data_IF_524934691899
#
_entry.id   IF_524934691899
#
_cell.length_a   1.000
_cell.length_b   1.000
_cell.length_c   1.000
_cell.angle_alpha   90.00
_cell.angle_beta   90.00
_cell.angle_gamma   90.00
#
_symmetry.space_group_name_H-M   'P 1'
#
loop_
_entity.id
_entity.type
_entity.pdbx_description
1 polymer ?
#
# COMPACT_ATOMS: atom_id res chain seq x y z
N UNK A 1 59.11 5.30 11.62
CA UNK A 1 58.60 4.59 12.22
C UNK A 1 57.17 5.34 11.20
N UNK A 2 56.99 4.42 10.17
CA UNK A 2 56.03 4.69 9.56
C UNK A 2 54.49 3.41 9.62
N UNK A 3 53.54 3.49 9.87
CA UNK A 3 52.18 3.11 9.94
C UNK A 3 51.78 3.31 8.42
N UNK A 4 52.03 1.90 8.06
CA UNK A 4 50.75 1.52 6.95
C UNK A 4 49.60 0.83 7.29
N UNK A 5 48.88 1.76 7.30
CA UNK A 5 46.76 1.33 7.38
C UNK A 5 46.40 0.67 6.31
N UNK A 6 46.10 -0.35 6.51
CA UNK A 6 45.56 -1.37 5.68
C UNK A 6 44.32 -1.21 5.88
N UNK A 7 43.16 -1.01 4.86
CA UNK A 7 42.10 -0.50 5.19
C UNK A 7 41.43 -1.91 4.23
N UNK A 8 40.77 -2.98 5.29
CA UNK A 8 40.62 -4.24 4.77
C UNK A 8 38.90 -3.95 4.06
N UNK A 9 39.01 -4.50 3.04
CA UNK A 9 37.52 -4.23 1.75
C UNK A 9 36.47 -5.52 2.49
N UNK A 10 35.84 -5.26 3.17
CA UNK A 10 34.19 -6.04 3.40
C UNK A 10 33.30 -6.06 2.90
N UNK A 11 32.89 -6.33 1.58
CA UNK A 11 31.66 -5.97 1.11
C UNK A 11 31.51 -7.03 -0.22
N UNK A 12 30.70 -7.91 0.02
CA UNK A 12 29.87 -8.28 -1.13
C UNK A 12 29.20 -9.90 -1.40
N UNK A 13 29.40 -10.62 0.00
CA UNK A 13 28.70 -11.92 0.26
C UNK A 13 27.27 -11.82 0.66
N UNK A 14 26.69 -10.80 1.38
CA UNK A 14 25.52 -10.72 1.80
C UNK A 14 24.26 -10.64 0.67
N UNK A 15 24.92 -9.77 -0.52
CA UNK A 15 23.32 -9.52 -1.63
C UNK A 15 23.77 -10.65 -2.51
N UNK A 16 24.43 -11.56 -2.87
CA UNK A 16 24.78 -12.76 -3.75
C UNK A 16 23.64 -13.74 -3.29
N UNK A 17 23.49 -13.84 -1.73
CA UNK A 17 23.42 -15.27 -1.05
C UNK A 17 21.47 -14.91 -0.78
N UNK A 18 21.26 -13.90 -1.13
CA UNK A 18 19.65 -13.31 -0.94
C UNK A 18 19.24 -13.06 -2.09
N UNK A 19 19.53 -12.90 -3.22
CA UNK A 19 19.08 -13.53 -4.43
C UNK A 19 19.29 -14.91 -4.99
N UNK A 20 20.01 -15.52 -4.49
CA UNK A 20 19.79 -16.82 -4.76
C UNK A 20 19.17 -17.57 -3.85
N UNK A 21 18.48 -17.48 -3.08
CA UNK A 21 17.80 -17.72 -2.26
C UNK A 21 16.39 -17.67 -3.12
N UNK A 22 16.22 -16.19 -3.09
CA UNK A 22 14.93 -15.75 -3.64
C UNK A 22 14.65 -16.65 -5.21
N UNK A 23 15.64 -16.23 -5.72
CA UNK A 23 15.70 -17.40 -7.35
C UNK A 23 15.56 -19.06 -6.93
N UNK A 24 15.99 -19.60 -5.95
CA UNK A 24 15.74 -20.93 -6.00
C UNK A 24 14.52 -21.10 -5.20
N UNK A 25 13.76 -20.06 -4.45
CA UNK A 25 12.45 -20.05 -4.01
C UNK A 25 11.41 -20.02 -5.07
N UNK A 26 11.73 -18.99 -6.16
CA UNK A 26 10.52 -18.62 -7.11
C UNK A 26 11.00 -20.16 -8.14
N UNK A 27 11.68 -20.45 -8.47
CA UNK A 27 11.86 -21.93 -9.18
C UNK A 27 11.20 -23.14 -9.02
N UNK A 28 10.65 -22.98 -7.12
CA UNK A 28 9.92 -24.36 -6.64
C UNK A 28 8.64 -23.65 -6.79
N UNK A 29 8.25 -22.59 -6.85
CA UNK A 29 6.76 -21.87 -6.46
C UNK A 29 6.31 -21.91 -8.27
N UNK A 30 6.89 -21.84 -9.08
CA UNK A 30 6.71 -21.92 -10.81
C UNK A 30 5.94 -23.58 -10.97
N UNK A 31 6.17 -24.43 -10.25
CA UNK A 31 5.69 -25.97 -10.05
C UNK A 31 3.71 -25.67 -9.29
N UNK A 32 4.09 -24.84 -8.63
CA UNK A 32 2.60 -24.42 -7.87
C UNK A 32 1.68 -24.48 -8.90
N UNK A 33 0.37 -25.26 -8.59
CA UNK A 33 -0.84 -24.72 -9.30
C UNK A 33 -1.10 -23.31 -9.83
N UNK A 34 -1.30 -22.89 -10.67
CA UNK A 34 -1.45 -21.38 -11.31
C UNK A 34 -2.40 -20.87 -10.14
N UNK A 35 -2.66 -19.89 -9.57
CA UNK A 35 -3.69 -19.31 -8.96
C UNK A 35 -3.96 -17.26 -9.50
N UNK A 36 -4.95 -17.47 -10.16
CA UNK A 36 -5.32 -15.43 -10.22
C UNK A 36 -5.75 -15.11 -9.07
N UNK A 37 -4.93 -13.59 -8.89
CA UNK A 37 -5.86 -12.43 -7.37
C UNK A 37 -6.44 -11.72 -8.22
N UNK A 38 -7.70 -11.00 -8.16
CA UNK A 38 -8.13 -10.18 -8.84
C UNK A 38 -8.00 -9.02 -7.91
N UNK A 39 -6.73 -7.81 -8.10
CA UNK A 39 -6.86 -6.61 -7.65
C UNK A 39 -7.32 -5.24 -8.25
N UNK A 40 -8.65 -4.62 -7.26
CA UNK A 40 -9.75 -3.51 -7.88
C UNK A 40 -8.45 -2.51 -7.35
N UNK A 41 -8.62 -1.46 -8.43
CA UNK A 41 -7.47 -0.21 -8.13
C UNK A 41 -8.32 0.74 -8.88
N UNK A 42 -9.17 1.94 -8.10
CA UNK A 42 -9.84 2.80 -8.52
C UNK A 42 -8.93 4.00 -9.22
N UNK A 43 -7.68 3.93 -9.08
CA UNK A 43 -6.99 4.80 -10.12
C UNK A 43 -6.75 4.51 -11.10
N UNK A 44 -5.59 5.71 -12.27
CA UNK A 44 -5.13 5.02 -13.02
C UNK A 44 -3.62 4.64 -13.08
N UNK A 45 -3.37 3.44 -13.77
CA UNK A 45 -2.17 3.00 -13.62
C UNK A 45 -0.94 3.93 -13.59
N UNK A 46 -0.87 5.42 -14.58
CA UNK A 46 0.24 6.36 -14.66
C UNK A 46 0.33 7.23 -13.41
N UNK A 47 -0.92 6.91 -12.64
CA UNK A 47 -0.45 7.27 -11.44
C UNK A 47 0.14 6.87 -10.01
N UNK A 48 0.88 7.57 -9.01
CA UNK A 48 1.43 6.96 -7.98
C UNK A 48 1.30 5.52 -7.35
N UNK A 49 0.03 5.56 -7.39
CA UNK A 49 -1.34 4.38 -6.72
C UNK A 49 -1.02 3.16 -7.79
N UNK A 50 -1.24 3.95 -9.01
CA UNK A 50 -1.54 2.89 -9.99
C UNK A 50 -0.47 2.07 -10.08
N UNK A 51 0.80 3.02 -10.27
CA UNK A 51 1.97 2.08 -10.19
C UNK A 51 2.56 1.06 -9.13
N UNK A 52 2.31 1.48 -8.02
CA UNK A 52 2.51 0.89 -6.80
C UNK A 52 1.69 -0.88 -7.18
N UNK A 53 0.02 -0.69 -7.69
CA UNK A 53 -0.37 -2.18 -8.26
C UNK A 53 0.49 -2.64 -9.40
N UNK A 54 0.82 -2.05 -10.28
CA UNK A 54 1.44 -2.42 -11.41
C UNK A 54 3.10 -3.13 -10.45
N UNK A 55 3.65 -2.66 -9.84
CA UNK A 55 4.75 -3.28 -8.95
C UNK A 55 5.01 -4.34 -8.49
N UNK A 56 3.64 -3.95 -7.19
CA UNK A 56 2.93 -5.15 -7.00
C UNK A 56 2.60 -6.26 -7.70
N UNK A 57 2.30 -6.31 -8.26
CA UNK A 57 2.27 -7.12 -9.66
C UNK A 57 2.93 -8.14 -9.87
N UNK A 58 4.37 -7.21 -10.70
CA UNK A 58 5.58 -7.52 -11.08
C UNK A 58 6.26 -8.44 -9.93
N UNK A 59 6.03 -8.24 -9.02
CA UNK A 59 7.17 -8.70 -7.93
C UNK A 59 6.41 -9.98 -7.23
N UNK A 60 4.78 -9.64 -7.33
CA UNK A 60 4.31 -10.88 -7.09
C UNK A 60 4.62 -12.36 -7.69
N UNK A 61 4.35 -11.97 -9.27
CA UNK A 61 4.43 -13.01 -10.54
C UNK A 61 5.81 -13.55 -10.29
N UNK A 62 7.24 -12.51 -10.24
CA UNK A 62 8.65 -12.63 -10.35
C UNK A 62 8.74 -13.61 -9.48
N UNK A 63 8.18 -13.26 -7.72
CA UNK A 63 8.90 -14.31 -6.56
C UNK A 63 8.33 -15.82 -6.79
N UNK A 64 6.83 -15.63 -7.29
CA UNK A 64 6.25 -16.84 -7.80
C UNK A 64 6.35 -17.92 -8.65
N UNK A 65 7.10 -17.32 -9.37
CA UNK A 65 7.90 -18.00 -10.58
C UNK A 65 6.61 -17.96 -11.46
N UNK A 66 5.40 -17.50 -11.21
CA UNK A 66 4.35 -17.02 -12.20
C UNK A 66 3.28 -18.29 -12.12
N UNK A 67 3.61 -18.64 -10.43
CA UNK A 67 2.49 -19.50 -10.30
C UNK A 67 0.83 -18.47 -9.46
N UNK A 68 1.47 -17.56 -8.70
CA UNK A 68 0.35 -16.44 -8.66
C UNK A 68 0.43 -15.10 -9.82
N UNK A 69 -0.73 -15.20 -10.68
CA UNK A 69 -0.97 -14.09 -11.17
C UNK A 69 -1.73 -12.94 -10.76
N UNK A 70 -1.58 -11.77 -10.68
CA UNK A 70 -2.12 -10.45 -10.37
C UNK A 70 -2.76 -9.91 -11.20
N UNK A 71 -4.23 -10.12 -11.37
CA UNK A 71 -5.15 -9.33 -12.48
C UNK A 71 -5.49 -8.34 -11.95
N UNK A 72 -5.09 -7.17 -12.22
CA UNK A 72 -5.00 -5.58 -11.83
C UNK A 72 -6.04 -5.23 -12.51
N UNK A 73 -7.32 -4.67 -12.15
CA UNK A 73 -8.48 -3.98 -12.46
C UNK A 73 -8.35 -2.71 -11.86
N UNK A 74 -7.89 -1.67 -13.08
CA UNK A 74 -7.73 -0.39 -12.56
C UNK A 74 -8.82 1.02 -13.17
N UNK A 75 -8.71 2.10 -12.64
CA UNK A 75 -9.18 3.11 -13.00
C UNK A 75 -11.08 3.01 -12.80
N UNK A 76 -11.16 2.26 -11.86
CA UNK A 76 -12.46 2.10 -11.18
C UNK A 76 -13.46 1.07 -11.66
N UNK A 77 -12.60 0.08 -12.70
CA UNK A 77 -13.92 -0.35 -13.51
C UNK A 77 -14.48 -1.13 -12.27
N UNK A 78 -14.11 -1.34 -11.17
CA UNK A 78 -14.80 -2.42 -10.38
C UNK A 78 -15.64 -1.92 -9.24
N UNK A 79 -15.74 -0.43 -9.70
CA UNK A 79 -16.30 0.28 -8.77
C UNK A 79 -16.02 1.53 -7.67
N UNK A 80 -16.15 2.17 -6.52
CA UNK A 80 -15.41 3.21 -5.78
C UNK A 80 -14.85 2.43 -4.86
N UNK A 81 -13.93 2.85 -4.24
CA UNK A 81 -13.29 2.52 -2.87
C UNK A 81 -14.20 1.59 -1.53
N UNK A 82 -15.59 2.26 -1.74
CA UNK A 82 -16.61 1.84 -1.15
C UNK A 82 -17.45 0.95 -1.78
N UNK A 83 -17.36 0.85 -3.23
CA UNK A 83 -18.20 -0.29 -3.62
C UNK A 83 -17.30 -1.64 -3.26
N UNK A 84 -16.03 -2.19 -3.97
CA UNK A 84 -15.20 -2.26 -3.64
C UNK A 84 -15.32 -3.00 -2.11
N UNK A 85 -14.83 -2.61 -1.36
CA UNK A 85 -15.13 -2.94 0.19
C UNK A 85 -16.21 -3.46 0.27
N UNK A 86 -17.43 -2.86 0.25
CA UNK A 86 -18.47 -3.23 0.22
C UNK A 86 -19.01 -4.93 -0.24
N UNK A 87 -18.33 -5.53 -1.41
CA UNK A 87 -18.68 -6.33 -1.99
C UNK A 87 -17.37 -7.30 -1.09
N UNK A 88 -16.21 -6.83 -0.78
CA UNK A 88 -15.67 -7.63 -0.21
C UNK A 88 -15.90 -8.35 1.27
N UNK A 89 -16.02 -7.09 2.05
CA UNK A 89 -17.13 -7.88 2.92
C UNK A 89 -17.95 -8.50 2.81
N UNK A 90 -19.06 -8.18 2.14
CA UNK A 90 -19.98 -8.90 1.71
C UNK A 90 -19.84 -10.28 1.41
N UNK A 91 -18.99 -10.66 0.84
CA UNK A 91 -18.27 -12.16 0.60
C UNK A 91 -18.16 -12.37 -0.67
N UNK A 92 -18.01 -11.29 -1.45
CA UNK A 92 -18.04 -11.44 -2.77
C UNK A 92 -16.59 -12.15 -3.23
N UNK A 93 -16.60 -12.74 -4.06
CA UNK A 93 -15.44 -14.05 -4.42
C UNK A 93 -14.70 -13.45 -6.13
N UNK A 94 -15.18 -12.72 -6.01
CA UNK A 94 -14.50 -11.86 -7.42
C UNK A 94 -13.74 -10.36 -7.64
N UNK A 95 -13.11 -10.51 -6.03
CA UNK A 95 -11.93 -9.39 -5.94
C UNK A 95 -11.26 -9.88 -4.74
N UNK A 96 -10.24 -10.20 -4.37
CA UNK A 96 -9.33 -11.09 -4.02
C UNK A 96 -8.54 -9.63 -3.27
N UNK A 97 -8.39 -8.49 -3.54
CA UNK A 97 -7.83 -7.44 -2.99
C UNK A 97 -8.20 -5.98 -3.34
N UNK A 98 -7.87 -5.00 -2.73
CA UNK A 98 -8.00 -3.69 -3.27
C UNK A 98 -6.87 -2.63 -2.37
N UNK A 99 -6.35 -1.54 -3.02
CA UNK A 99 -5.91 -0.69 -2.91
C UNK A 99 -6.77 0.74 -2.04
N UNK A 100 -6.80 0.74 -1.03
CA UNK A 100 -7.47 1.83 -0.54
C UNK A 100 -7.01 2.57 0.34
N UNK A 101 -7.68 4.01 0.72
CA UNK A 101 -7.83 4.67 1.52
C UNK A 101 -7.63 4.41 2.72
N UNK A 102 -7.34 4.68 4.12
CA UNK A 102 -6.74 4.21 5.46
C UNK A 102 -8.05 4.57 5.64
N UNK A 103 -8.97 5.78 5.35
CA UNK A 103 -9.58 6.24 5.90
C UNK A 103 -11.26 5.89 5.61
N UNK A 104 -11.67 5.12 4.43
CA UNK A 104 -12.64 4.29 4.12
C UNK A 104 -12.90 3.56 5.19
N UNK A 105 -11.80 2.67 5.94
CA UNK A 105 -11.95 1.46 6.93
C UNK A 105 -12.57 2.03 8.36
N UNK A 106 -12.78 3.53 8.36
CA UNK A 106 -13.38 4.19 9.39
C UNK A 106 -15.03 3.66 9.79
N UNK A 107 -15.82 3.52 8.31
CA UNK A 107 -16.89 3.42 7.84
C UNK A 107 -17.62 1.97 8.45
N UNK A 108 -16.07 1.34 8.72
CA UNK A 108 -16.35 -0.06 9.42
C UNK A 108 -15.85 0.19 10.90
N UNK A 109 -15.67 0.88 11.34
CA UNK A 109 -15.25 0.82 12.89
C UNK A 109 -14.01 0.40 13.27
N UNK A 110 -12.99 0.42 12.14
CA UNK A 110 -11.64 0.40 12.31
C UNK A 110 -11.39 1.78 12.93
N UNK A 111 -11.18 2.05 14.35
CA UNK A 111 -10.81 3.52 14.48
C UNK A 111 -9.42 4.04 14.81
N UNK A 112 -8.42 3.05 15.01
CA UNK A 112 -6.63 3.09 14.33
C UNK A 112 -6.82 3.79 13.25
N UNK A 113 -7.60 3.79 12.26
CA UNK A 113 -7.44 4.36 11.01
C UNK A 113 -7.69 5.46 10.55
N UNK A 114 -8.28 6.16 11.91
CA UNK A 114 -9.02 7.40 11.87
C UNK A 114 -7.52 8.33 12.04
N UNK A 115 -6.39 7.57 12.91
CA UNK A 115 -5.67 8.60 13.51
C UNK A 115 -4.60 8.95 12.66
N UNK A 116 -4.86 8.19 11.04
CA UNK A 116 -3.99 8.42 10.26
C UNK A 116 -4.53 9.60 9.01
N UNK A 117 -5.37 9.62 9.50
CA UNK A 117 -6.21 10.98 8.33
C UNK A 117 -6.55 12.01 9.55
N UNK A 118 -6.27 12.10 10.27
CA UNK A 118 -6.26 13.58 11.28
C UNK A 118 -4.66 14.29 10.44
N UNK A 119 -5.28 15.97 10.43
CA UNK A 119 -4.54 16.46 9.34
C UNK A 119 -3.43 16.89 10.38
N UNK A 120 -1.97 16.65 10.00
CA UNK A 120 -0.61 16.94 10.17
C UNK A 120 -0.71 16.12 11.22
N UNK A 121 -1.07 14.85 10.95
CA UNK A 121 -0.77 13.67 11.73
C UNK A 121 0.92 13.47 11.43
N UNK A 122 1.12 13.27 10.34
CA UNK A 122 2.60 13.25 9.95
C UNK A 122 3.41 14.67 9.91
N UNK A 123 4.48 15.19 10.07
CA UNK A 123 5.29 16.29 9.38
C UNK A 123 5.66 16.61 8.14
N UNK A 124 5.54 14.88 7.67
CA UNK A 124 7.00 14.75 6.80
C UNK A 124 6.97 13.27 5.67
N UNK A 125 7.24 12.72 4.71
CA UNK A 125 7.34 11.08 4.20
C UNK A 125 7.80 10.51 5.20
N UNK A 126 9.30 11.32 5.81
CA UNK A 126 9.77 9.82 6.59
C UNK A 126 9.90 9.99 8.02
N UNK A 127 8.65 10.49 8.39
CA UNK A 127 7.58 10.44 9.17
C UNK A 127 6.67 9.38 9.52
N UNK A 128 5.71 9.58 8.16
CA UNK A 128 5.40 8.42 7.69
C UNK A 128 6.15 7.07 7.36
N UNK A 129 6.88 6.80 6.93
CA UNK A 129 7.39 5.82 6.53
C UNK A 129 7.92 5.17 7.85
N UNK A 130 8.73 6.08 8.52
CA UNK A 130 9.16 5.47 10.14
C UNK A 130 7.85 4.43 11.01
N UNK A 131 5.96 5.36 10.49
CA UNK A 131 5.56 4.51 10.87
C UNK A 131 5.16 3.44 10.21
N UNK A 132 5.12 3.23 8.97
CA UNK A 132 4.81 2.63 7.69
C UNK A 132 5.82 0.84 8.13
N UNK A 133 6.86 1.31 8.80
CA UNK A 133 7.82 0.39 8.68
C UNK A 133 8.29 -0.05 10.37
N UNK A 134 7.47 0.56 11.32
CA UNK A 134 7.53 0.84 12.94
C UNK A 134 6.57 -1.02 13.42
N UNK A 135 7.25 -1.48 14.20
CA UNK A 135 6.31 -2.72 14.55
C UNK A 135 4.65 -2.57 15.30
N UNK A 136 4.45 -0.66 14.90
CA UNK A 136 2.94 -0.68 15.25
C UNK A 136 1.81 -0.56 14.30
N UNK A 137 3.02 -0.32 12.77
CA UNK A 137 1.86 -0.62 11.97
C UNK A 137 1.42 -1.66 11.60
N UNK A 138 1.43 -2.79 11.82
CA UNK A 138 0.85 -4.32 12.39
C UNK A 138 -0.36 -3.79 13.21
N UNK A 139 -0.25 -3.23 13.89
CA UNK A 139 -1.72 -3.09 14.84
C UNK A 139 -2.70 -2.64 14.23
N UNK A 140 -2.23 -1.54 13.49
CA UNK A 140 -3.37 -0.80 12.56
C UNK A 140 -3.66 -1.68 11.13
N UNK A 141 -2.79 -2.78 10.48
CA UNK A 141 -3.39 -3.51 9.82
C UNK A 141 -3.99 -4.24 9.62
N UNK A 142 -3.99 -4.81 10.93
CA UNK A 142 -4.87 -5.89 11.75
C UNK A 142 -6.15 -5.33 12.22
N UNK A 143 -6.18 -4.49 12.53
CA UNK A 143 -7.34 -3.71 13.43
C UNK A 143 -8.77 -4.04 12.42
N UNK A 144 -8.89 -4.47 10.97
CA UNK A 144 -9.96 -5.19 10.63
C UNK A 144 -10.66 -6.43 10.97
N UNK A 145 -9.33 -7.11 11.12
CA UNK A 145 -9.82 -8.85 11.17
C UNK A 145 -9.69 -8.89 12.71
N UNK A 146 -9.11 -8.08 13.55
CA UNK A 146 -9.79 -8.28 15.18
C UNK A 146 -10.96 -7.36 15.73
N UNK A 147 -11.63 -6.72 14.75
CA UNK A 147 -13.04 -6.44 14.31
C UNK A 147 -14.24 -7.63 13.95
N UNK A 148 -13.34 -8.70 13.60
CA UNK A 148 -14.07 -10.14 12.53
C UNK A 148 -14.41 -9.51 11.26
N UNK A 149 -13.90 -8.45 10.43
CA UNK A 149 -13.91 -8.36 9.31
C UNK A 149 -13.10 -9.45 8.57
N UNK A 150 -13.50 -9.43 7.25
CA UNK A 150 -12.91 -10.52 6.57
C UNK A 150 -12.09 -10.12 5.69
N UNK A 151 -11.04 -9.09 6.21
CA UNK A 151 -10.25 -8.42 5.57
C UNK A 151 -8.48 -8.11 6.18
N UNK A 152 -7.70 -8.04 5.69
CA UNK A 152 -6.36 -7.72 6.90
C UNK A 152 -5.68 -7.17 5.25
N UNK A 153 -5.08 -5.92 6.32
CA UNK A 153 -3.81 -5.28 5.30
C UNK A 153 -2.61 -5.80 5.90
N UNK A 154 -1.98 -5.73 4.23
CA UNK A 154 -0.96 -6.21 4.16
C UNK A 154 0.37 -5.22 4.49
N UNK A 155 0.28 -3.89 3.63
CA UNK A 155 1.06 -2.77 3.44
C UNK A 155 0.42 -1.69 3.59
N UNK A 156 1.65 0.13 4.06
CA UNK A 156 1.01 0.99 3.45
C UNK A 156 1.78 1.51 2.54
N UNK A 157 1.05 2.30 1.90
CA UNK A 157 1.54 3.06 0.16
C UNK A 157 1.22 4.42 1.36
N UNK A 158 1.83 5.48 0.35
CA UNK A 158 1.44 6.90 0.67
C UNK A 158 1.41 7.40 -0.85
N UNK A 159 0.13 8.71 -1.12
CA UNK A 159 0.68 9.48 -2.34
C UNK A 159 0.59 10.93 -1.93
N UNK A 160 1.40 11.11 -0.54
CA UNK A 160 2.01 12.25 -0.84
C UNK A 160 1.21 13.51 -0.05
N UNK A 161 0.69 14.63 0.20
CA UNK A 161 0.49 15.74 0.72
C UNK A 161 -1.16 16.00 0.60
N UNK A 162 -2.15 16.19 0.94
CA UNK A 162 -3.03 16.35 0.89
C UNK A 162 -3.50 18.17 0.27
N UNK A 163 -3.71 18.94 -0.33
CA UNK A 163 -3.75 19.95 -0.76
C UNK A 163 -5.24 20.39 -1.22
N UNK A 164 -5.64 21.69 -1.14
CA UNK A 164 -6.73 22.68 -1.48
C UNK A 164 -6.47 22.99 -2.44
N UNK A 165 -7.39 22.76 -3.70
CA UNK A 165 -7.67 23.56 -4.95
C UNK A 165 -8.88 24.03 -5.19
N UNK A 166 -8.71 25.58 -4.86
CA UNK A 166 -10.02 26.42 -5.18
C UNK A 166 -10.11 27.16 -6.33
N UNK A 167 -11.53 27.49 -7.18
CA UNK A 167 -11.46 28.47 -7.63
C UNK A 167 -11.12 30.24 -7.49
N UNK A 168 -11.56 30.21 -6.36
CA UNK A 168 -11.04 31.40 -6.08
C UNK A 168 -9.63 31.25 -4.81
N UNK A 169 -8.82 32.37 -4.99
CA UNK A 169 -7.64 32.92 -4.28
C UNK A 169 -8.44 32.43 -2.91
N UNK A 170 -7.53 31.88 -1.87
CA UNK A 170 -7.54 31.63 -0.51
C UNK A 170 -6.16 32.27 0.18
N UNK A 171 -6.53 33.03 0.75
CA UNK A 171 -5.26 33.05 1.41
C UNK A 171 -4.98 33.14 3.37
N UNK A 172 -6.25 32.51 3.49
CA UNK A 172 -6.51 31.97 4.81
C UNK A 172 -7.61 31.35 5.38
N UNK A 173 -7.73 30.91 7.00
CA UNK A 173 -8.83 30.10 7.41
C UNK A 173 -10.02 30.98 7.07
N UNK A 174 -10.36 32.01 7.21
CA UNK A 174 -11.43 32.97 7.12
C UNK A 174 -12.24 33.37 5.84
N UNK A 175 -11.27 32.61 4.62
CA UNK A 175 -11.74 32.59 3.57
C UNK A 175 -12.34 31.60 3.15
N UNK A 176 -12.10 30.29 3.87
CA UNK A 176 -13.29 29.03 4.01
C UNK A 176 -14.40 29.26 3.73
N UNK A 177 -15.37 30.28 4.68
CA UNK A 177 -16.05 30.21 4.94
C UNK A 177 -17.16 30.69 4.40
N UNK A 178 -17.80 29.58 4.04
CA UNK A 178 -19.12 29.42 2.94
C UNK A 178 -18.85 28.98 1.51
N UNK A 179 -17.57 28.36 1.56
CA UNK A 179 -17.33 27.62 0.53
C UNK A 179 -17.81 26.16 0.56
N UNK A 180 -18.18 25.90 -0.49
CA UNK A 180 -18.57 24.11 -0.68
C UNK A 180 -17.21 23.28 -0.77
N UNK A 181 -17.21 22.05 -0.24
CA UNK A 181 -15.77 21.96 -0.43
C UNK A 181 -16.05 20.53 -0.64
N UNK A 182 -15.58 19.91 -1.86
CA UNK A 182 -15.60 18.22 -1.76
C UNK A 182 -14.31 17.24 -1.10
N UNK A 183 -15.25 16.95 -0.35
CA UNK A 183 -14.03 15.93 0.70
C UNK A 183 -13.97 14.14 -0.37
#
# INVERSE_FOLDING_TARGET
>A
GGSSNSAAASTSTAASSTAASAAGDATAAANDPKVTLVYAEVNPLDTIVGQTATHFKEKVEELTGGSVVIDVQASGVLGSENDVLDAILGGSTSIDMSRISAFALTSYGCNKSKLLSIPFTFENRAHFWNFANSDLAPEFLNEPQELGLPVRGIFYGEEGFRHFFTVKPVSGIADFKGLKLRV
#
